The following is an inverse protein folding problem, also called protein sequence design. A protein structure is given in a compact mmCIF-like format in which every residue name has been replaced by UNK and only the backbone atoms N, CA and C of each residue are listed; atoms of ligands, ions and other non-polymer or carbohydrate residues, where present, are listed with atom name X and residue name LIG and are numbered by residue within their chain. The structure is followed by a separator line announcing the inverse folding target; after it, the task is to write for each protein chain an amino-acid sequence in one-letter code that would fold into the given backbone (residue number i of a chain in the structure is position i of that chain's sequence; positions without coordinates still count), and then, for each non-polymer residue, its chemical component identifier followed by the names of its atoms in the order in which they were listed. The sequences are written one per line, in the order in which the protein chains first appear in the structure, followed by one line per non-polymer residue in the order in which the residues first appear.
data_IF_773215258325
#
_entry.id   IF_773215258325
#
_cell.length_a   1.000
_cell.length_b   1.000
_cell.length_c   1.000
_cell.angle_alpha   90.00
_cell.angle_beta   90.00
_cell.angle_gamma   90.00
#
_symmetry.space_group_name_H-M   'P 1'
#
loop_
_entity.id
_entity.type
_entity.pdbx_description
1 polymer ?
#
# COMPACT_ATOMS: atom_id res chain seq x y z
N UNK A 1 16.04 -18.08 -16.76
CA UNK A 1 17.28 -17.14 -16.35
C UNK A 1 16.80 -15.74 -15.94
N UNK A 2 17.01 -15.60 -14.85
CA UNK A 2 16.39 -14.22 -14.09
C UNK A 2 17.64 -13.02 -14.52
N UNK A 3 16.69 -12.13 -15.22
CA UNK A 3 17.78 -10.63 -15.73
C UNK A 3 18.08 -10.45 -14.28
N UNK A 4 19.41 -10.37 -14.21
CA UNK A 4 20.11 -9.25 -13.37
C UNK A 4 19.96 -7.89 -13.65
N UNK A 5 19.05 -7.40 -13.02
CA UNK A 5 18.60 -5.81 -12.64
C UNK A 5 19.95 -5.28 -12.82
N UNK A 6 20.50 -4.17 -13.76
CA UNK A 6 21.97 -3.54 -13.99
C UNK A 6 22.12 -3.04 -12.05
N UNK A 7 23.15 -3.43 -11.64
CA UNK A 7 23.58 -2.19 -10.51
C UNK A 7 23.63 -1.12 -10.84
N UNK A 8 23.86 0.13 -11.89
CA UNK A 8 23.68 1.27 -12.53
C UNK A 8 22.68 2.06 -11.19
N UNK A 9 23.29 2.91 -10.62
CA UNK A 9 22.72 4.04 -9.63
C UNK A 9 20.93 4.42 -10.54
N UNK A 10 20.06 3.91 -10.36
CA UNK A 10 18.69 4.03 -11.07
C UNK A 10 18.48 5.86 -10.43
N UNK A 11 19.32 6.80 -11.34
CA UNK A 11 18.80 8.10 -11.42
C UNK A 11 17.64 8.51 -11.75
N UNK A 12 16.10 8.16 -11.02
CA UNK A 12 14.79 8.44 -10.89
C UNK A 12 14.96 9.77 -10.77
N UNK A 13 15.03 10.92 -11.21
CA UNK A 13 15.33 12.56 -11.00
C UNK A 13 15.89 13.39 -9.91
N UNK A 14 17.07 13.31 -9.52
CA UNK A 14 17.96 13.83 -9.42
C UNK A 14 17.45 14.50 -7.48
N UNK A 15 16.32 13.15 -6.73
CA UNK A 15 16.20 13.51 -5.08
C UNK A 15 17.16 12.16 -4.60
N UNK A 16 18.13 13.19 -3.88
CA UNK A 16 18.96 12.36 -2.50
C UNK A 16 17.67 11.27 -1.97
N UNK A 17 17.84 10.33 -2.39
CA UNK A 17 16.57 9.02 -1.99
C UNK A 17 17.46 8.14 -0.90
N UNK A 18 18.50 7.99 -0.59
CA UNK A 18 19.66 7.02 0.10
C UNK A 18 19.66 7.96 2.16
N UNK A 19 18.98 9.42 2.00
CA UNK A 19 18.52 9.26 3.08
C UNK A 19 17.72 7.75 3.93
N UNK A 20 18.72 7.66 5.36
CA UNK A 20 17.66 6.75 6.04
C UNK A 20 17.76 7.92 7.56
N UNK A 21 16.46 7.62 7.55
CA UNK A 21 15.84 8.31 9.03
C UNK A 21 16.88 8.23 9.92
N UNK A 22 17.38 9.55 10.86
CA UNK A 22 18.53 9.76 11.94
C UNK A 22 17.64 9.42 13.25
N UNK A 23 18.02 9.09 14.65
CA UNK A 23 17.45 9.26 16.09
C UNK A 23 16.64 10.34 15.68
N UNK A 24 17.06 11.43 15.81
CA UNK A 24 16.20 12.78 15.53
C UNK A 24 14.85 13.16 14.88
N UNK A 25 15.26 12.45 13.24
CA UNK A 25 13.90 11.51 12.82
C UNK A 25 13.11 10.80 13.08
N UNK A 26 13.35 9.97 13.50
CA UNK A 26 12.78 9.31 14.36
C UNK A 26 11.84 9.72 15.27
N UNK A 27 12.23 10.29 15.93
CA UNK A 27 11.39 11.21 17.07
C UNK A 27 10.87 12.20 17.05
N UNK A 28 10.88 12.87 15.88
CA UNK A 28 10.52 13.85 15.26
C UNK A 28 8.96 13.75 14.50
N UNK A 29 8.68 14.46 14.09
CA UNK A 29 7.33 14.61 13.33
C UNK A 29 7.41 14.78 11.27
N UNK A 30 8.49 14.14 11.47
CA UNK A 30 9.25 14.28 10.13
C UNK A 30 8.19 13.59 9.08
N UNK A 31 7.82 14.35 7.79
CA UNK A 31 7.14 13.47 6.80
C UNK A 31 5.72 13.18 7.31
N UNK A 32 5.54 13.77 8.60
CA UNK A 32 4.10 13.89 9.30
C UNK A 32 3.30 15.07 9.14
N UNK A 33 2.82 15.30 8.18
CA UNK A 33 1.92 16.07 7.51
C UNK A 33 1.39 16.74 8.80
N UNK A 34 0.63 18.08 9.59
CA UNK A 34 -0.48 18.73 10.05
C UNK A 34 -1.89 18.00 9.41
N UNK A 35 -1.76 17.64 7.89
CA UNK A 35 -2.89 17.09 7.13
C UNK A 35 -3.10 15.61 7.16
N UNK A 36 -2.44 14.72 8.52
CA UNK A 36 -2.27 13.50 8.40
C UNK A 36 -3.47 12.96 9.21
N UNK A 37 -4.48 12.32 8.81
CA UNK A 37 -5.59 11.82 9.90
C UNK A 37 -6.63 12.69 10.02
N UNK A 38 -6.73 13.53 8.44
CA UNK A 38 -8.14 14.66 8.34
C UNK A 38 -8.83 14.41 7.35
N UNK A 39 -9.75 14.16 7.41
CA UNK A 39 -11.36 14.24 6.77
C UNK A 39 -11.43 15.02 5.81
N UNK A 40 -11.48 14.60 4.16
CA UNK A 40 -11.51 15.50 3.01
C UNK A 40 -12.86 14.74 2.37
N UNK A 41 -13.61 15.02 2.73
CA UNK A 41 -15.56 14.17 2.00
C UNK A 41 -14.97 14.55 0.11
N UNK A 42 -15.01 15.88 -0.23
CA UNK A 42 -15.03 15.62 -1.19
C UNK A 42 -14.21 15.67 -2.36
N UNK A 43 -12.72 15.63 -1.71
CA UNK A 43 -11.93 15.17 -2.35
C UNK A 43 -11.98 13.78 -2.24
N UNK A 44 -12.48 13.30 -1.31
CA UNK A 44 -12.40 11.82 -1.29
C UNK A 44 -13.42 10.79 -2.43
N UNK A 45 -14.53 11.96 -2.40
CA UNK A 45 -15.67 11.54 -3.53
C UNK A 45 -15.19 11.53 -5.29
N UNK A 46 -14.07 12.62 -5.12
CA UNK A 46 -13.22 12.98 -6.07
C UNK A 46 -12.66 11.74 -6.89
N UNK A 47 -11.82 11.48 -5.93
CA UNK A 47 -10.71 10.27 -5.77
C UNK A 47 -11.48 9.40 -6.05
N UNK A 48 -12.28 8.64 -5.56
CA UNK A 48 -13.16 7.61 -5.82
C UNK A 48 -13.94 7.34 -7.06
N UNK A 49 -14.07 8.69 -7.42
CA UNK A 49 -14.87 8.57 -9.35
C UNK A 49 -13.32 8.31 -10.27
N UNK A 50 -12.03 8.96 -9.65
CA UNK A 50 -10.84 9.03 -10.61
C UNK A 50 -10.09 7.55 -10.70
N UNK A 51 -10.63 7.04 -9.12
CA UNK A 51 -9.90 5.69 -9.52
C UNK A 51 -10.81 4.32 -9.67
N UNK A 52 -11.98 5.17 -10.22
CA UNK A 52 -12.97 3.96 -11.06
C UNK A 52 -12.63 4.48 -12.70
N UNK A 53 -12.43 5.65 -12.54
CA UNK A 53 -12.37 5.76 -14.44
C UNK A 53 -11.28 5.35 -14.66
N UNK A 54 -9.83 5.08 -13.89
CA UNK A 54 -8.10 4.42 -14.21
C UNK A 54 -9.11 2.63 -14.49
N UNK A 55 -9.62 1.89 -12.95
CA UNK A 55 -9.77 0.89 -13.28
C UNK A 55 -10.90 0.31 -14.43
N UNK A 56 -11.80 0.92 -14.96
CA UNK A 56 -12.63 1.18 -16.13
C UNK A 56 -11.28 1.33 -17.53
N UNK A 57 -10.76 2.26 -17.28
CA UNK A 57 -9.56 2.44 -18.69
C UNK A 57 -8.67 0.63 -18.56
N UNK A 58 -8.61 0.11 -17.30
CA UNK A 58 -7.65 -0.92 -17.66
C UNK A 58 -8.28 -2.27 -18.06
N UNK A 59 -9.20 -2.29 -17.73
CA UNK A 59 -10.60 -3.33 -18.04
C UNK A 59 -10.82 -3.23 -19.53
N UNK A 60 -10.91 -2.11 -19.94
CA UNK A 60 -11.43 -1.97 -21.13
C UNK A 60 -9.89 -2.31 -22.42
N UNK A 61 -9.23 -2.18 -21.20
CA UNK A 61 -7.92 -2.74 -22.50
C UNK A 61 -7.36 -3.93 -21.55
N UNK A 62 -7.70 -4.80 -21.52
CA UNK A 62 -7.58 -6.02 -20.63
C UNK A 62 -6.40 -5.82 -20.01
N UNK A 63 -6.16 -5.05 -19.17
CA UNK A 63 -4.42 -4.65 -18.58
C UNK A 63 -5.56 -5.17 -16.51
N UNK A 64 -4.89 -6.17 -16.06
CA UNK A 64 -4.86 -6.85 -14.83
C UNK A 64 -4.43 -5.62 -13.58
N UNK A 65 -5.40 -4.52 -13.07
CA UNK A 65 -4.75 -3.40 -12.05
C UNK A 65 -4.08 -3.81 -10.83
N UNK A 66 -2.88 -3.96 -10.15
CA UNK A 66 -2.58 -4.27 -9.03
C UNK A 66 -2.53 -2.80 -8.06
N UNK A 67 -3.41 -2.14 -7.38
CA UNK A 67 -3.30 -1.45 -6.37
C UNK A 67 -2.40 -1.61 -5.40
N UNK A 68 -1.85 -0.71 -4.76
CA UNK A 68 -1.23 -0.75 -3.43
C UNK A 68 -1.03 0.02 -2.97
N UNK A 69 -0.54 0.13 -1.38
CA UNK A 69 -0.25 1.11 -0.33
C UNK A 69 1.27 0.39 0.14
N UNK A 70 1.93 1.23 0.10
CA UNK A 70 3.79 1.08 0.83
C UNK A 70 3.47 1.19 2.17
N UNK A 71 4.08 0.21 2.66
CA UNK A 71 4.48 0.41 4.63
C UNK A 71 5.00 1.80 4.82
N UNK A 72 4.64 1.85 5.92
CA UNK A 72 4.50 3.17 7.08
C UNK A 72 5.45 2.76 7.97
N UNK A 73 5.66 3.68 8.88
CA UNK A 73 6.37 3.37 10.45
C UNK A 73 5.54 3.20 11.29
N UNK A 74 5.73 2.22 12.50
CA UNK A 74 4.78 2.20 13.57
C UNK A 74 4.39 3.73 14.24
N UNK A 75 5.37 4.83 14.10
CA UNK A 75 4.55 6.26 14.95
C UNK A 75 3.85 6.61 14.36
N UNK A 76 4.02 6.37 12.04
CA UNK A 76 2.91 6.76 11.67
C UNK A 76 1.80 5.89 11.90
N UNK A 77 1.66 4.80 12.11
CA UNK A 77 0.53 4.17 12.40
C UNK A 77 -0.37 4.82 13.63
N UNK A 78 0.62 4.23 14.57
CA UNK A 78 0.15 5.20 15.10
C UNK A 78 -0.75 6.41 15.77
N UNK A 79 -0.57 7.12 15.05
CA UNK A 79 -0.95 8.98 14.86
C UNK A 79 -2.19 8.86 13.78
N UNK A 80 -2.32 7.63 12.70
CA UNK A 80 -3.28 7.93 12.13
C UNK A 80 -4.66 7.61 12.38
N UNK A 81 -5.69 8.09 11.87
CA UNK A 81 -7.19 8.41 12.15
C UNK A 81 -7.20 6.88 11.56
N UNK A 82 -8.10 5.85 12.58
CA UNK A 82 -8.37 4.51 12.67
C UNK A 82 -9.73 4.52 11.83
N UNK A 83 -10.54 5.46 11.80
CA UNK A 83 -12.00 5.64 11.09
C UNK A 83 -11.71 5.70 9.69
N UNK A 84 -10.60 6.74 9.41
CA UNK A 84 -10.59 7.12 7.87
C UNK A 84 -9.86 6.12 7.17
N UNK A 85 -9.00 4.94 7.80
CA UNK A 85 -8.29 3.94 7.52
C UNK A 85 -8.96 2.97 7.50
N UNK A 86 -10.41 2.67 8.32
CA UNK A 86 -11.42 1.49 7.74
C UNK A 86 -12.00 2.42 6.92
N UNK A 87 -12.33 3.51 6.86
CA UNK A 87 -13.36 3.83 5.04
C UNK A 87 -12.42 3.90 4.34
N UNK A 88 -11.20 3.67 3.59
CA UNK A 88 -10.19 3.50 3.24
C UNK A 88 -10.48 2.30 2.05
N UNK A 89 -10.34 1.44 3.39
CA UNK A 89 -10.52 -0.48 3.03
C UNK A 89 -11.79 -0.54 2.79
N UNK A 90 -13.40 0.13 3.03
CA UNK A 90 -14.31 -0.11 2.58
C UNK A 90 -14.12 -0.05 1.19
N UNK A 91 -13.30 1.52 0.84
CA UNK A 91 -14.05 1.90 -0.38
C UNK A 91 -12.85 1.26 -1.40
N UNK A 92 -11.67 0.31 -1.03
CA UNK A 92 -10.65 -0.51 -1.84
C UNK A 92 -11.41 -1.87 -1.84
N UNK A 93 -12.35 -2.28 -1.02
CA UNK A 93 -13.37 -3.41 -1.20
C UNK A 93 -14.07 -3.46 -2.17
N UNK A 94 -14.65 -2.37 -2.30
CA UNK A 94 -15.80 -1.87 -2.93
C UNK A 94 -15.47 -1.93 -4.26
N UNK A 95 -14.52 -1.03 -4.66
CA UNK A 95 -13.47 -1.01 -6.18
C UNK A 95 -13.14 -2.49 -6.65
N UNK A 96 -12.62 -3.29 -5.73
CA UNK A 96 -12.19 -4.63 -5.89
C UNK A 96 -13.45 -5.55 -6.28
N UNK A 97 -14.35 -5.27 -5.75
CA UNK A 97 -15.85 -6.21 -6.17
C UNK A 97 -15.94 -5.67 -7.40
N UNK A 98 -16.21 -4.41 -7.72
CA UNK A 98 -17.12 -3.76 -8.82
C UNK A 98 -15.38 -3.94 -10.20
N UNK A 99 -14.66 -4.13 -10.16
CA UNK A 99 -13.51 -4.38 -10.64
C UNK A 99 -12.80 -5.69 -10.28
N UNK A 100 -13.51 -6.91 -10.67
CA UNK A 100 -12.79 -8.31 -10.57
C UNK A 100 -11.79 -8.22 -11.00
N UNK A 101 -10.60 -7.69 -12.10
CA UNK A 101 -9.55 -7.85 -12.90
C UNK A 101 -8.54 -7.85 -11.69
N UNK A 102 -8.88 -6.16 -10.67
CA UNK A 102 -8.28 -5.44 -9.89
C UNK A 102 -8.23 -5.86 -8.69
N UNK A 103 -6.74 -5.81 -8.00
CA UNK A 103 -6.16 -6.78 -6.91
C UNK A 103 -5.68 -5.25 -6.03
N UNK A 104 -5.42 -5.54 -4.69
CA UNK A 104 -4.94 -4.55 -3.70
C UNK A 104 -3.73 -5.65 -2.90
N UNK A 105 -2.61 -4.54 -3.00
CA UNK A 105 -1.77 -5.05 -2.19
C UNK A 105 -1.59 -4.00 -1.11
N UNK A 106 -1.89 -4.93 0.58
CA UNK A 106 -1.95 -4.04 1.89
C UNK A 106 -0.37 -3.85 2.97
N UNK A 107 0.17 -2.69 2.13
CA UNK A 107 1.70 -2.50 2.82
C UNK A 107 1.45 -1.95 4.29
N UNK A 108 0.36 -1.75 4.47
CA UNK A 108 0.01 -1.28 5.64
C UNK A 108 0.52 -2.25 6.71
N UNK A 109 0.30 -3.44 6.34
CA UNK A 109 0.07 -4.71 7.59
C UNK A 109 1.82 -5.23 7.18
N UNK A 110 2.79 -4.88 6.47
CA UNK A 110 3.87 -5.59 6.34
C UNK A 110 4.94 -5.19 7.54
N UNK A 111 5.04 -6.50 7.99
CA UNK A 111 6.01 -5.87 9.44
C UNK A 111 7.32 -5.89 9.40
N UNK A 112 7.86 -6.79 8.12
CA UNK A 112 9.82 -6.63 7.65
C UNK A 112 10.17 -5.19 7.76
N UNK A 113 9.80 -3.96 7.38
CA UNK A 113 10.40 -3.11 7.40
C UNK A 113 10.29 -2.32 8.34
N UNK A 114 11.87 -1.58 8.67
CA UNK A 114 13.04 -0.93 9.80
C UNK A 114 12.73 0.61 9.59
N UNK A 115 13.48 1.49 10.26
CA UNK A 115 13.68 2.80 10.31
C UNK A 115 14.90 2.80 8.87
N UNK A 116 15.59 2.41 9.10
CA UNK A 116 16.50 2.01 7.93
C UNK A 116 15.59 1.81 6.33
N UNK A 117 14.69 1.62 6.15
CA UNK A 117 14.30 1.74 4.81
C UNK A 117 13.07 2.46 4.72
N UNK A 118 13.30 3.69 5.23
CA UNK A 118 12.63 5.05 5.02
C UNK A 118 13.31 6.39 5.07
N UNK A 119 12.64 7.08 4.10
CA UNK A 119 13.36 8.04 4.24
C UNK A 119 12.72 9.49 5.06
N UNK A 120 11.41 9.18 5.78
CA UNK A 120 10.41 9.68 6.61
C UNK A 120 9.55 8.94 7.11
N UNK A 121 8.92 8.92 8.03
CA UNK A 121 7.75 8.48 8.35
C UNK A 121 5.97 7.69 7.68
N UNK A 122 6.18 8.27 6.81
CA UNK A 122 5.35 8.31 5.79
C UNK A 122 5.64 7.69 4.43
N UNK A 123 7.07 7.40 4.26
CA UNK A 123 7.64 7.53 2.69
C UNK A 123 8.67 6.27 2.64
N UNK A 124 8.63 5.50 1.91
CA UNK A 124 9.95 4.28 1.76
C UNK A 124 11.49 6.05 1.57
N UNK A 125 12.69 5.43 1.52
CA UNK A 125 13.88 5.48 0.95
C UNK A 125 14.30 4.58 -0.20
N UNK A 126 15.33 4.77 -0.71
CA UNK A 126 15.70 3.62 -2.12
C UNK A 126 15.70 2.23 -1.75
N UNK A 127 16.18 2.09 -0.46
CA UNK A 127 16.43 0.32 -0.03
C UNK A 127 15.23 -0.06 0.30
N UNK A 128 14.39 0.57 1.73
CA UNK A 128 12.81 0.25 1.44
C UNK A 128 12.41 0.00 0.23
N UNK A 129 12.25 0.70 -0.94
CA UNK A 129 11.80 0.94 -2.67
C UNK A 129 12.01 -0.33 -2.75
N UNK A 130 13.06 -0.55 -3.18
CA UNK A 130 13.91 -2.06 -3.41
C UNK A 130 13.10 -2.91 -3.13
N UNK A 131 13.55 -3.15 -1.64
CA UNK A 131 12.67 -4.30 -0.53
C UNK A 131 11.50 -4.52 -0.77
N UNK A 132 10.59 -3.09 -1.13
CA UNK A 132 8.70 -3.69 -1.25
C UNK A 132 8.88 -3.92 -2.86
N UNK A 133 9.78 -3.21 -3.73
CA UNK A 133 9.94 -4.04 -5.15
C UNK A 133 9.89 -5.54 -5.43
N UNK A 134 10.95 -5.95 -4.15
CA UNK A 134 10.93 -7.45 -4.76
C UNK A 134 9.59 -8.29 -3.66
N UNK A 135 8.85 -7.74 -2.99
CA UNK A 135 7.65 -8.19 -2.40
C UNK A 135 6.42 -8.06 -3.93
N UNK A 136 6.30 -6.92 -4.31
CA UNK A 136 5.65 -6.88 -5.88
C UNK A 136 6.10 -7.61 -6.85
N UNK A 137 7.39 -7.93 -7.17
CA UNK A 137 7.34 -8.47 -7.56
C UNK A 137 7.37 -10.45 -7.59
N UNK A 138 7.92 -10.73 -6.04
CA UNK A 138 7.00 -12.46 -5.68
C UNK A 138 5.14 -12.32 -6.03
N UNK A 139 4.63 -11.34 -5.29
CA UNK A 139 3.12 -11.04 -5.65
C UNK A 139 2.80 -11.38 -7.42
N UNK A 140 3.34 -10.80 -7.89
CA UNK A 140 3.13 -10.84 -9.21
C UNK A 140 3.05 -12.16 -10.17
N UNK A 141 4.39 -12.89 -9.42
CA UNK A 141 4.67 -14.20 -10.04
C UNK A 141 4.19 -15.10 -9.23
N UNK A 142 3.33 -15.31 -8.65
CA UNK A 142 1.96 -15.76 -7.72
C UNK A 142 1.09 -15.72 -8.44
N UNK A 143 0.55 -14.73 -8.91
CA UNK A 143 -0.72 -14.17 -9.57
C UNK A 143 -0.70 -14.70 -10.96
N UNK A 144 0.75 -14.49 -11.89
CA UNK A 144 0.66 -14.92 -12.91
C UNK A 144 0.92 -16.70 -12.95
N UNK A 145 1.33 -17.27 -11.92
CA UNK A 145 1.38 -19.17 -11.52
C UNK A 145 -0.44 -19.24 -10.90
N UNK A 146 -0.75 -19.18 -10.51
CA UNK A 146 -1.85 -19.24 -10.09
C UNK A 146 -3.19 -19.08 -11.58
N UNK A 147 -2.80 -18.10 -12.05
CA UNK A 147 -3.55 -17.58 -13.43
C UNK A 147 -3.50 -18.97 -14.08
N UNK A 148 -2.52 -19.43 -14.69
CA UNK A 148 -2.01 -20.46 -15.66
C UNK A 148 -2.44 -21.80 -14.93
N UNK A 149 -2.86 -21.62 -13.49
CA UNK A 149 -3.73 -22.99 -13.35
C UNK A 149 -5.11 -23.19 -13.20
N UNK A 150 -5.42 -21.83 -13.47
CA UNK A 150 -7.09 -22.08 -13.79
C UNK A 150 -8.10 -21.55 -12.40
N UNK A 151 -6.61 -21.35 -11.29
CA UNK A 151 -7.43 -20.76 -9.91
C UNK A 151 -7.78 -19.32 -9.79
N UNK A 152 -8.46 -18.84 -10.33
CA UNK A 152 -8.82 -17.33 -10.72
C UNK A 152 -9.69 -16.90 -9.83
N UNK A 153 -9.27 -16.97 -8.32
CA UNK A 153 -9.92 -16.72 -6.90
C UNK A 153 -8.48 -15.83 -6.67
N UNK A 154 -9.07 -14.34 -7.63
CA UNK A 154 -8.65 -12.86 -6.81
C UNK A 154 -8.88 -12.77 -5.55
N UNK A 155 -10.05 -12.62 -5.19
CA UNK A 155 -10.66 -12.61 -4.06
C UNK A 155 -9.97 -12.82 -2.77
N UNK A 156 -8.61 -14.21 -2.70
CA UNK A 156 -7.93 -14.54 -1.71
C UNK A 156 -7.14 -13.28 -1.23
N UNK A 157 -6.64 -12.57 -1.89
CA UNK A 157 -5.32 -11.78 -1.37
C UNK A 157 -5.97 -10.40 -0.30
N UNK A 158 -7.34 -10.20 -0.28
CA UNK A 158 -8.17 -9.27 0.78
C UNK A 158 -8.33 -9.84 2.36
N UNK A 159 -7.61 -11.37 2.13
CA UNK A 159 -8.12 -11.72 3.99
C UNK A 159 -7.15 -11.80 4.66
N UNK A 160 -6.82 -11.16 5.26
CA UNK A 160 -6.54 -10.28 6.55
C UNK A 160 -8.10 -9.51 6.94
N UNK A 161 -8.46 -10.52 7.16
CA UNK A 161 -10.06 -10.34 7.66
C UNK A 161 -10.12 -9.09 8.70
N UNK A 162 -11.07 -8.07 8.92
CA UNK A 162 -11.64 -7.32 9.65
C UNK A 162 -12.06 -8.15 10.93
N UNK A 163 -11.81 -9.31 11.05
CA UNK A 163 -12.40 -10.48 12.10
C UNK A 163 -11.23 -10.12 13.12
N UNK A 164 -9.90 -10.21 12.77
CA UNK A 164 -8.51 -9.72 13.82
C UNK A 164 -8.76 -8.73 14.74
N UNK A 165 -9.81 -7.26 14.23
CA UNK A 165 -9.99 -6.07 14.60
C UNK A 165 -11.09 -6.49 15.89
N UNK A 166 -11.18 -7.21 17.11
CA UNK A 166 -11.62 -7.45 18.36
C UNK A 166 -12.64 -6.08 18.55
N UNK A 167 -13.30 -5.41 18.20
CA UNK A 167 -14.02 -4.37 19.30
C UNK A 167 -15.28 -4.43 20.02
N UNK A 168 -15.36 -6.07 20.57
CA UNK A 168 -16.23 -6.21 20.89
C UNK A 168 -15.73 -6.69 22.67
N UNK A 169 -14.62 -6.51 23.55
CA UNK A 169 -14.27 -6.74 24.37
C UNK A 169 -14.02 -5.19 25.17
N UNK A 170 -14.61 -3.88 24.72
CA UNK A 170 -14.53 -2.71 25.63
C UNK A 170 -15.29 -1.87 25.57
N UNK A 171 -16.87 -2.51 25.61
CA UNK A 171 -17.38 -2.38 26.05
C UNK A 171 -18.75 -2.80 27.03
N UNK A 172 -18.27 -3.34 28.18
CA UNK A 172 -19.39 -3.84 29.34
C UNK A 172 -20.11 -2.80 29.44
N UNK A 173 -21.15 -3.34 29.76
CA UNK A 173 -22.54 -3.08 30.27
C UNK A 173 -23.04 -1.45 29.71
#
# INVERSE_FOLDING_TARGET
MLKKFSTEEININGVKSDKIMTQEDINSNVGMSSWIGKSYPETRDENVKILDDYLTLCETNNIRPIMFMVPVTEKYMAKFNKQLLEEFYLLVEQACQKHLTACFIDGWKLKDFTYDDFYNHGHLNVHGAAKFSAYLNDFIEELEFNYYKGENNFYNYMNYSIEELDFRNHFGA
#
